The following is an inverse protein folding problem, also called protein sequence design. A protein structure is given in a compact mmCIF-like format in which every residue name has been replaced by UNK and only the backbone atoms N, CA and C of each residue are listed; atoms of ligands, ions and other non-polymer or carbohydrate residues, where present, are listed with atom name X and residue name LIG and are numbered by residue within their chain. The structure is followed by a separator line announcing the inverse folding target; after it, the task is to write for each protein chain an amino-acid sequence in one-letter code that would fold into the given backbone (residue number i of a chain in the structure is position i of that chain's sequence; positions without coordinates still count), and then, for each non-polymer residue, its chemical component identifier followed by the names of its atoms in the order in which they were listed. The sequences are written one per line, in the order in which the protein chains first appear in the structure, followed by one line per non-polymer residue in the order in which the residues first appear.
data_IF_614705973334
#
_entry.id   IF_614705973334
#
_cell.length_a   1.000
_cell.length_b   1.000
_cell.length_c   1.000
_cell.angle_alpha   90.00
_cell.angle_beta   90.00
_cell.angle_gamma   90.00
#
_symmetry.space_group_name_H-M   'P 1'
#
loop_
_entity.id
_entity.type
_entity.pdbx_description
1 polymer ?
#
# COMPACT_ATOMS: atom_id res chain seq x y z
N UNK A 1 -14.21 12.93 11.72
CA UNK A 1 -13.40 12.07 11.84
C UNK A 1 -12.41 12.84 10.42
N UNK A 2 -11.42 13.34 10.43
CA UNK A 2 -10.42 13.79 8.91
C UNK A 2 -10.72 13.02 8.13
N UNK A 3 -10.55 12.85 7.13
CA UNK A 3 -10.61 12.26 5.63
C UNK A 3 -9.58 11.41 5.80
N UNK A 4 -8.67 11.26 6.20
CA UNK A 4 -6.94 10.92 6.29
C UNK A 4 -7.24 9.21 7.76
N UNK A 5 -8.26 9.36 8.49
CA UNK A 5 -8.22 8.56 9.29
C UNK A 5 -9.23 7.60 8.61
N UNK A 6 -10.16 7.75 8.07
CA UNK A 6 -10.86 6.88 7.18
C UNK A 6 -9.93 5.77 6.12
N UNK A 7 -9.24 7.03 4.89
CA UNK A 7 -8.20 6.64 4.50
C UNK A 7 -7.15 5.32 5.29
N UNK A 8 -6.81 5.54 6.51
CA UNK A 8 -5.81 5.17 7.26
C UNK A 8 -6.80 3.71 7.80
N UNK A 9 -7.47 3.94 7.82
CA UNK A 9 -8.61 2.53 8.70
C UNK A 9 -9.08 1.88 7.19
N UNK A 10 -9.41 2.53 6.07
CA UNK A 10 -9.46 0.88 5.11
C UNK A 10 -8.11 0.25 4.61
N UNK A 11 -7.23 1.37 4.82
CA UNK A 11 -5.50 0.60 4.64
C UNK A 11 -5.26 -0.60 5.22
N UNK A 12 -5.59 -0.18 6.93
CA UNK A 12 -5.41 -0.92 7.73
C UNK A 12 -6.22 -2.43 7.65
N UNK A 13 -7.16 -2.30 7.40
CA UNK A 13 -8.47 -3.72 7.39
C UNK A 13 -7.78 -4.44 6.07
N UNK A 14 -7.68 -3.61 4.91
CA UNK A 14 -6.86 -4.37 3.74
C UNK A 14 -5.56 -5.27 4.00
N UNK A 15 -4.60 -4.39 4.71
CA UNK A 15 -3.30 -5.07 4.97
C UNK A 15 -3.28 -6.59 5.71
N UNK A 16 -4.31 -6.05 7.06
CA UNK A 16 -4.48 -7.08 7.86
C UNK A 16 -5.10 -8.42 7.07
N UNK A 17 -6.35 -8.34 6.22
CA UNK A 17 -6.80 -9.24 5.51
C UNK A 17 -5.88 -9.81 4.40
N UNK A 18 -4.42 -8.99 4.15
CA UNK A 18 -3.65 -9.29 3.18
C UNK A 18 -2.58 -10.90 3.42
N UNK A 19 -1.99 -10.26 4.88
CA UNK A 19 -1.56 -10.81 6.01
C UNK A 19 -2.11 -12.12 6.34
N UNK A 20 -3.70 -11.97 7.25
CA UNK A 20 -4.19 -13.19 7.51
C UNK A 20 -4.22 -14.72 5.78
N UNK A 21 -4.03 -13.36 4.79
CA UNK A 21 -3.72 -14.58 3.34
C UNK A 21 -2.37 -15.20 3.20
N UNK A 22 -1.60 -14.17 3.60
CA UNK A 22 -0.09 -14.93 3.61
C UNK A 22 0.17 -15.49 4.73
N UNK A 23 -0.25 -15.73 5.51
CA UNK A 23 0.29 -16.82 6.95
C UNK A 23 -0.59 -17.97 6.67
N UNK A 24 -1.67 -18.15 5.74
CA UNK A 24 -1.83 -19.40 5.70
C UNK A 24 -0.92 -20.16 4.58
N UNK A 25 -0.90 -21.68 4.68
CA UNK A 25 -0.71 -22.92 3.56
C UNK A 25 -0.52 -22.24 2.19
N UNK A 26 0.86 -21.80 1.88
CA UNK A 26 0.07 -22.03 0.43
C UNK A 26 -0.79 -22.72 -0.74
N UNK A 27 -1.05 -22.79 -1.42
CA UNK A 27 -2.13 -23.79 -1.89
C UNK A 27 -1.28 -23.72 -3.51
N UNK A 28 -1.37 -24.55 -4.41
CA UNK A 28 -1.00 -24.48 -5.88
C UNK A 28 -2.23 -24.41 -6.36
N UNK A 29 -3.78 -23.86 -5.59
CA UNK A 29 -4.32 -23.39 -6.71
C UNK A 29 -4.70 -21.74 -7.26
N UNK A 30 -4.71 -22.18 -8.26
CA UNK A 30 -5.01 -20.76 -9.29
C UNK A 30 -5.56 -19.10 -8.91
N UNK A 31 -6.85 -19.63 -8.20
CA UNK A 31 -8.00 -19.22 -7.70
C UNK A 31 -7.50 -18.50 -6.54
N UNK A 32 -6.51 -19.28 -5.38
CA UNK A 32 -6.22 -18.98 -4.02
C UNK A 32 -5.21 -17.84 -4.85
N UNK A 33 -4.07 -18.07 -5.52
CA UNK A 33 -3.48 -17.44 -6.30
C UNK A 33 -3.60 -16.16 -6.45
N UNK A 34 -4.52 -16.09 -7.69
CA UNK A 34 -5.22 -14.88 -8.30
C UNK A 34 -5.46 -13.56 -6.85
N UNK A 35 -6.37 -14.44 -5.95
CA UNK A 35 -6.89 -13.78 -4.86
C UNK A 35 -6.24 -12.88 -3.97
N UNK A 36 -4.53 -13.65 -4.11
CA UNK A 36 -3.90 -12.82 -3.33
C UNK A 36 -3.15 -11.87 -3.99
N UNK A 37 -2.96 -11.85 -4.74
CA UNK A 37 -2.86 -10.99 -6.42
C UNK A 37 -3.40 -10.20 -6.07
N UNK A 38 -4.27 -10.22 -6.26
CA UNK A 38 -6.11 -9.21 -5.80
C UNK A 38 -5.99 -8.27 -5.17
N UNK A 39 -5.52 -9.13 -3.60
CA UNK A 39 -5.29 -8.56 -2.32
C UNK A 39 -4.40 -7.55 -2.51
N UNK A 40 -2.94 -7.80 -2.70
CA UNK A 40 -1.57 -7.47 -2.88
C UNK A 40 -1.80 -5.97 -3.44
N UNK A 41 -2.53 -6.16 -5.14
CA UNK A 41 -2.57 -4.92 -5.82
C UNK A 41 -4.27 -3.54 -4.45
N UNK A 42 -4.86 -4.58 -4.15
CA UNK A 42 -5.94 -3.89 -3.63
C UNK A 42 -5.50 -2.93 -2.13
N UNK A 43 -4.45 -3.60 -1.42
CA UNK A 43 -3.66 -3.06 -0.16
C UNK A 43 -2.87 -2.04 -0.53
N UNK A 44 -2.08 -2.05 -1.86
CA UNK A 44 -0.92 -1.20 -2.71
C UNK A 44 -1.85 0.20 -2.52
N UNK A 45 -2.41 -0.13 -3.70
CA UNK A 45 -4.17 0.98 -4.08
C UNK A 45 -3.99 2.21 -2.82
N UNK A 46 -4.22 1.42 -1.71
CA UNK A 46 -4.85 2.11 -0.31
C UNK A 46 -3.90 2.22 0.18
N UNK A 47 -2.90 2.39 0.68
CA UNK A 47 -1.57 3.20 0.70
C UNK A 47 -0.86 3.92 0.06
N UNK A 48 -0.38 3.86 -1.07
CA UNK A 48 -0.57 5.07 -1.78
C UNK A 48 -1.31 6.32 -1.65
N UNK A 49 -3.02 5.60 -1.82
CA UNK A 49 -3.77 6.66 -1.62
C UNK A 49 -4.00 7.73 0.22
N UNK A 50 -3.32 6.34 0.40
CA UNK A 50 -3.55 7.47 2.13
C UNK A 50 -2.06 8.27 2.22
N UNK A 51 -0.94 8.21 1.74
CA UNK A 51 0.16 8.66 1.63
C UNK A 51 0.09 9.83 1.07
N UNK A 52 -0.66 9.91 -0.29
CA UNK A 52 -1.12 10.75 -0.88
C UNK A 52 -1.78 12.02 -0.17
N UNK A 53 -2.65 11.99 0.79
CA UNK A 53 -3.90 12.66 1.42
C UNK A 53 -2.46 13.14 2.78
N UNK A 54 -1.82 12.27 3.39
CA UNK A 54 -0.44 12.60 4.21
C UNK A 54 0.29 13.62 4.01
N UNK A 55 0.69 13.29 2.83
CA UNK A 55 1.50 14.54 1.89
C UNK A 55 0.56 15.74 1.06
N UNK A 56 -0.25 15.57 0.96
CA UNK A 56 -0.89 16.65 0.88
C UNK A 56 -1.45 17.67 2.39
N UNK A 57 -1.85 17.01 3.47
CA UNK A 57 -1.61 17.85 4.80
C UNK A 57 -0.36 18.25 4.84
N UNK A 58 0.50 17.87 5.07
CA UNK A 58 2.09 18.86 4.70
C UNK A 58 2.35 19.81 3.65
N UNK A 59 1.37 20.47 2.83
CA UNK A 59 1.60 20.81 2.29
C UNK A 59 2.38 20.11 0.27
N UNK A 60 2.68 19.23 0.33
CA UNK A 60 2.81 17.98 -0.87
C UNK A 60 2.39 17.85 -1.61
N UNK A 61 1.96 18.62 -2.86
CA UNK A 61 0.69 17.57 -3.53
C UNK A 61 1.74 16.59 -4.67
N UNK A 62 0.86 15.12 -4.47
CA UNK A 62 1.45 14.59 -5.22
C UNK A 62 0.59 13.93 -6.23
N UNK A 63 0.45 13.56 -7.44
CA UNK A 63 -0.99 13.31 -8.24
C UNK A 63 -0.39 12.02 -8.86
N UNK A 64 0.80 10.99 -8.62
CA UNK A 64 1.06 9.75 -8.98
C UNK A 64 1.34 8.96 -8.65
N UNK A 65 1.27 7.54 -8.21
CA UNK A 65 2.27 6.92 -7.01
C UNK A 65 3.24 6.39 -7.10
N UNK A 66 3.98 6.16 -7.97
CA UNK A 66 5.51 6.64 -8.02
C UNK A 66 5.98 7.81 -7.20
N UNK A 67 5.32 8.82 -7.50
CA UNK A 67 6.12 9.95 -7.22
C UNK A 67 5.76 10.01 -5.57
N UNK A 68 4.72 9.14 -5.05
CA UNK A 68 4.22 9.29 -3.56
C UNK A 68 5.00 7.94 -2.81
N UNK A 69 5.32 7.21 -3.72
CA UNK A 69 6.11 6.00 -3.29
C UNK A 69 7.39 7.03 -3.30
N UNK A 70 8.04 7.26 -3.89
CA UNK A 70 9.23 8.34 -3.78
C UNK A 70 9.51 9.22 -2.84
N UNK A 71 8.25 9.91 -2.70
CA UNK A 71 8.56 11.02 -1.27
C UNK A 71 8.33 10.07 -0.06
N UNK A 72 7.63 8.93 0.03
CA UNK A 72 7.90 7.89 1.19
C UNK A 72 9.11 7.52 1.72
N UNK A 73 9.76 6.97 0.36
CA UNK A 73 11.37 6.94 0.28
C UNK A 73 12.62 8.41 1.30
N UNK A 74 11.87 9.23 0.49
CA UNK A 74 12.78 10.43 0.90
C UNK A 74 12.71 10.78 1.98
N UNK A 75 11.56 11.21 2.51
CA UNK A 75 10.91 11.10 3.82
C UNK A 75 10.99 10.31 5.31
N UNK A 76 11.40 9.22 5.00
CA UNK A 76 11.59 8.20 5.58
C UNK A 76 11.01 7.18 6.19
N UNK A 77 9.29 7.04 5.69
CA UNK A 77 8.24 6.91 6.33
C UNK A 77 8.58 5.13 5.52
N UNK A 78 9.35 4.80 4.35
CA UNK A 78 9.31 3.21 3.97
C UNK A 78 10.80 3.90 3.52
N UNK A 79 11.57 2.81 4.75
CA UNK A 79 12.97 2.89 4.70
C UNK A 79 13.90 1.58 4.21
N UNK A 80 12.83 0.45 3.17
CA UNK A 80 13.62 -0.67 2.80
C UNK A 80 13.03 -0.37 1.67
N UNK A 81 14.69 -0.23 0.95
CA UNK A 81 14.80 -0.11 -0.56
C UNK A 81 14.84 -1.46 -1.80
N UNK A 82 14.36 -2.89 -1.02
CA UNK A 82 13.83 -3.64 -1.78
C UNK A 82 12.65 -3.55 -1.63
N UNK A 83 11.58 -3.02 -1.00
CA UNK A 83 10.24 -2.92 -0.35
C UNK A 83 10.20 -1.21 -1.69
N UNK A 84 10.96 -0.60 -1.77
CA UNK A 84 11.16 0.68 -2.60
C UNK A 84 11.01 0.19 -4.00
N UNK A 85 11.83 -0.65 -4.49
CA UNK A 85 12.42 -1.11 -5.91
C UNK A 85 10.91 -2.22 -6.49
N UNK A 86 10.51 -2.72 -5.50
CA UNK A 86 8.99 -3.89 -5.85
C UNK A 86 7.89 -2.99 -6.23
N UNK A 87 7.74 -1.96 -5.09
CA UNK A 87 6.29 -0.47 -5.19
C UNK A 87 6.42 0.15 -6.33
N UNK A 88 7.84 0.51 -7.35
CA UNK A 88 7.54 1.31 -8.10
C UNK A 88 7.46 0.27 -9.77
N UNK A 89 7.35 -1.05 -9.23
CA UNK A 89 7.54 -2.03 -10.79
C UNK A 89 6.58 -2.48 -11.33
N UNK A 90 5.36 -2.39 -9.74
CA UNK A 90 3.95 -2.67 -10.01
C UNK A 90 3.21 -1.42 -10.23
#
# INVERSE_FOLDING_TARGET
MSKINLKLGKFHKAFITLEDIYLKPTTEDRAYIDATIRRFEFTFELAWKFLKEYFSQKGTVLHYPKEVIREAFITGIINDESLLCLLIVI
#
